data_IF_226303754263
#
_entry.id   IF_226303754263
#
_cell.length_a   1.000
_cell.length_b   1.000
_cell.length_c   1.000
_cell.angle_alpha   90.00
_cell.angle_beta   90.00
_cell.angle_gamma   90.00
#
_symmetry.space_group_name_H-M   'P 1'
#
loop_
_entity.id
_entity.type
_entity.pdbx_description
1 polymer ?
#
# COMPACT_ATOMS: atom_id res chain seq x y z
N UNK A 1 -9.27 -19.75 -22.65
CA UNK A 1 -8.81 -17.99 -22.20
C UNK A 1 -8.85 -17.44 -20.72
N UNK A 2 -7.32 -17.05 -19.88
CA UNK A 2 -7.61 -17.05 -18.46
C UNK A 2 -8.19 -16.16 -18.10
N UNK A 3 -9.22 -15.67 -17.14
CA UNK A 3 -9.57 -14.22 -16.64
C UNK A 3 -8.58 -13.36 -16.40
N UNK A 4 -8.86 -11.86 -17.08
CA UNK A 4 -8.05 -11.03 -16.74
C UNK A 4 -8.18 -10.23 -15.47
N UNK A 5 -7.21 -10.09 -14.69
CA UNK A 5 -7.38 -9.28 -13.39
C UNK A 5 -6.12 -7.67 -14.10
N UNK A 6 -6.86 -6.47 -13.90
CA UNK A 6 -6.16 -5.47 -14.19
C UNK A 6 -5.92 -4.78 -12.94
N UNK A 7 -4.39 -4.69 -12.90
CA UNK A 7 -3.82 -4.17 -11.88
C UNK A 7 -3.63 -2.14 -12.15
N UNK A 8 -4.30 -1.47 -11.59
CA UNK A 8 -4.13 0.01 -12.24
C UNK A 8 -3.03 0.53 -10.86
N UNK A 9 -1.94 1.49 -11.64
CA UNK A 9 -0.75 1.82 -10.56
C UNK A 9 0.07 0.87 -10.46
N UNK A 10 0.30 0.31 -11.87
CA UNK A 10 1.53 -0.83 -11.93
C UNK A 10 3.13 -0.33 -11.96
N UNK A 11 3.42 1.13 -12.04
CA UNK A 11 4.35 1.60 -11.70
C UNK A 11 4.69 2.17 -10.03
N UNK A 12 3.89 1.89 -9.22
CA UNK A 12 3.99 1.84 -7.79
C UNK A 12 4.62 0.49 -6.80
N UNK A 13 5.02 1.29 -5.93
CA UNK A 13 5.70 -0.07 -4.88
C UNK A 13 4.51 -1.06 -5.09
N UNK A 14 3.17 -1.26 -4.38
CA UNK A 14 2.76 -2.65 -4.48
C UNK A 14 1.85 -3.06 -5.63
N UNK A 15 1.56 -1.99 -7.11
CA UNK A 15 1.34 -2.00 -8.11
C UNK A 15 2.26 -3.43 -8.79
N UNK A 16 3.62 -2.93 -8.62
CA UNK A 16 4.93 -4.04 -9.47
C UNK A 16 5.02 -5.21 -8.77
N UNK A 17 4.88 -4.98 -7.23
CA UNK A 17 4.82 -6.34 -6.56
C UNK A 17 3.48 -7.25 -7.14
N UNK A 18 2.26 -6.56 -7.41
CA UNK A 18 1.39 -7.62 -7.75
C UNK A 18 1.38 -8.09 -9.35
N UNK A 19 1.88 -7.30 -10.15
CA UNK A 19 2.70 -7.95 -11.99
C UNK A 19 3.25 -8.69 -11.33
N UNK A 20 4.48 -8.40 -10.82
CA UNK A 20 6.09 -9.52 -10.79
C UNK A 20 5.53 -10.84 -10.01
N UNK A 21 4.75 -10.59 -9.22
CA UNK A 21 3.97 -12.17 -7.94
C UNK A 21 3.09 -12.74 -8.80
N UNK A 22 2.12 -12.57 -9.67
CA UNK A 22 0.84 -12.67 -10.15
C UNK A 22 1.55 -14.62 -10.95
N UNK A 23 2.90 -14.49 -11.77
CA UNK A 23 3.20 -15.95 -11.77
C UNK A 23 3.28 -17.01 -10.54
N UNK A 24 2.99 -16.62 -9.39
CA UNK A 24 3.69 -17.29 -8.35
C UNK A 24 2.22 -17.80 -7.26
N UNK A 25 1.42 -16.48 -6.97
CA UNK A 25 0.25 -16.14 -6.38
C UNK A 25 -1.03 -16.07 -7.11
N UNK A 26 -1.13 -15.85 -8.29
CA UNK A 26 -2.15 -15.99 -9.06
C UNK A 26 -2.42 -16.12 -10.36
N UNK A 27 -1.94 -17.66 -10.34
CA UNK A 27 -1.39 -18.83 -11.91
C UNK A 27 -3.07 -18.76 -12.59
N UNK A 28 -3.64 -18.67 -12.16
CA UNK A 28 -5.32 -18.37 -12.84
C UNK A 28 -5.79 -17.52 -13.54
N UNK A 29 -4.59 -16.56 -13.27
CA UNK A 29 -5.13 -15.12 -13.96
C UNK A 29 -4.23 -14.78 -14.89
N UNK A 30 -4.31 -14.32 -16.20
CA UNK A 30 -3.91 -13.37 -17.06
C UNK A 30 -3.91 -11.98 -16.27
N UNK A 31 -2.40 -11.24 -15.65
CA UNK A 31 -2.53 -10.36 -15.05
C UNK A 31 -1.84 -8.84 -15.78
N UNK A 32 -2.59 -8.05 -15.89
CA UNK A 32 -2.27 -6.26 -16.97
C UNK A 32 -2.31 -5.21 -15.87
N UNK A 33 -1.01 -5.00 -16.17
CA UNK A 33 -0.59 -3.81 -15.07
C UNK A 33 -1.19 -2.33 -15.89
N UNK A 34 -1.58 -1.20 -15.26
CA UNK A 34 -1.49 0.02 -16.34
C UNK A 34 -0.99 0.74 -15.63
N UNK A 35 0.26 1.50 -16.11
CA UNK A 35 0.75 2.65 -15.61
C UNK A 35 0.29 4.34 -15.92
N UNK A 36 0.66 4.71 -15.68
CA UNK A 36 -0.02 6.28 -16.23
C UNK A 36 0.44 6.76 -17.17
N UNK A 37 1.59 6.10 -18.03
CA UNK A 37 1.96 6.27 -19.40
C UNK A 37 0.87 5.42 -20.03
N UNK A 38 0.86 4.31 -19.84
CA UNK A 38 -0.60 3.60 -20.34
C UNK A 38 -1.71 3.96 -20.55
N UNK A 39 -2.21 4.87 -19.62
CA UNK A 39 -3.61 5.72 -19.96
C UNK A 39 -3.61 6.38 -18.87
N UNK A 40 -4.17 7.14 -19.25
CA UNK A 40 -4.71 8.69 -18.25
C UNK A 40 -5.43 7.98 -17.47
N UNK A 41 -5.90 7.66 -16.09
CA UNK A 41 -6.96 7.31 -15.68
C UNK A 41 -7.96 8.82 -15.39
N UNK A 42 -7.48 10.03 -15.31
CA UNK A 42 -8.33 11.06 -15.22
C UNK A 42 -9.23 11.25 -16.63
N UNK A 43 -8.71 10.86 -17.52
CA UNK A 43 -9.34 10.83 -18.95
C UNK A 43 -10.60 9.49 -19.01
N UNK A 44 -11.83 10.09 -19.04
CA UNK A 44 -12.86 9.05 -18.80
C UNK A 44 -13.04 8.57 -20.09
N UNK A 45 -13.25 9.32 -20.63
CA UNK A 45 -13.50 8.32 -22.54
C UNK A 45 -12.61 7.44 -22.81
N UNK A 46 -11.12 7.99 -22.37
CA UNK A 46 -10.07 7.06 -22.53
C UNK A 46 -9.96 5.74 -22.01
N UNK A 47 -10.38 6.12 -20.55
CA UNK A 47 -10.47 4.65 -19.92
C UNK A 47 -11.76 4.29 -20.02
N UNK A 48 -13.22 3.84 -20.91
CA UNK A 48 -14.34 3.85 -21.61
C UNK A 48 -13.29 3.23 -22.13
N UNK A 49 -12.97 3.40 -23.27
CA UNK A 49 -12.86 3.33 -24.69
C UNK A 49 -11.37 1.70 -23.94
N UNK A 50 -10.56 2.01 -23.30
CA UNK A 50 -9.61 0.90 -22.93
C UNK A 50 -10.53 -0.54 -21.99
N UNK A 51 -11.39 0.04 -20.98
CA UNK A 51 -12.10 -0.57 -20.59
C UNK A 51 -12.76 -1.78 -21.58
N UNK A 52 -13.68 -1.21 -22.92
CA UNK A 52 -13.95 -2.68 -23.97
C UNK A 52 -13.49 -2.84 -24.41
N UNK A 53 -12.02 -2.51 -24.58
CA UNK A 53 -11.09 -3.54 -25.20
C UNK A 53 -10.30 -4.80 -24.41
N UNK A 54 -10.07 -4.04 -23.22
CA UNK A 54 -9.61 -4.94 -22.61
C UNK A 54 -10.04 -6.24 -21.51
N UNK A 55 -11.78 -5.65 -21.34
CA UNK A 55 -12.53 -6.13 -20.70
C UNK A 55 -12.48 -7.17 -19.48
N UNK A 56 -11.67 -6.50 -18.27
CA UNK A 56 -11.22 -6.88 -17.44
C UNK A 56 -12.31 -8.36 -16.58
N UNK A 57 -12.26 -8.67 -15.46
CA UNK A 57 -12.77 -9.98 -14.84
C UNK A 57 -12.65 -9.53 -13.22
N UNK A 58 -11.80 -8.57 -13.43
CA UNK A 58 -11.66 -8.47 -11.74
C UNK A 58 -10.19 -6.76 -11.90
N UNK A 59 -10.22 -6.22 -11.04
CA UNK A 59 -9.88 -4.99 -10.97
C UNK A 59 -9.01 -4.72 -9.59
N UNK A 60 -7.75 -4.26 -9.72
CA UNK A 60 -7.05 -4.07 -8.23
C UNK A 60 -6.73 -2.72 -8.83
N UNK A 61 -6.89 -1.59 -8.00
CA UNK A 61 -6.87 -0.36 -8.09
C UNK A 61 -5.93 0.72 -6.91
N UNK A 62 -4.78 0.42 -7.46
CA UNK A 62 -3.85 1.05 -6.36
C UNK A 62 -3.03 2.35 -6.94
N UNK A 63 -3.67 2.81 -7.78
CA UNK A 63 -3.14 4.14 -8.34
C UNK A 63 -4.14 5.23 -7.26
N UNK A 64 -2.95 6.41 -6.96
CA UNK A 64 -3.44 6.98 -6.13
C UNK A 64 -2.20 8.07 -6.13
N UNK A 65 -2.68 9.52 -5.82
CA UNK A 65 -2.05 10.53 -5.25
C UNK A 65 -1.56 10.09 -3.82
N UNK A 66 -0.69 9.59 -3.42
CA UNK A 66 -0.40 8.99 -2.31
C UNK A 66 0.70 9.83 -1.14
N UNK A 67 1.07 11.06 -1.66
CA UNK A 67 2.30 12.06 -0.54
C UNK A 67 1.71 13.03 -0.44
N UNK A 68 1.66 12.67 1.11
CA UNK A 68 0.94 13.82 1.67
C UNK A 68 0.76 15.05 1.48
N UNK A 69 2.22 15.11 1.69
CA UNK A 69 2.09 17.33 0.75
C UNK A 69 1.93 16.76 -0.06
N UNK A 70 1.99 16.18 -1.25
CA UNK A 70 1.21 16.64 -2.57
C UNK A 70 0.05 17.27 -2.64
N UNK A 71 -1.06 15.77 -1.87
CA UNK A 71 -2.16 16.24 -1.48
C UNK A 71 -2.71 17.56 -0.86
N UNK A 72 -1.87 18.26 0.36
CA UNK A 72 -2.11 19.15 0.90
C UNK A 72 -1.59 20.18 -0.11
N UNK A 73 -1.16 20.42 -0.86
CA UNK A 73 -0.28 21.51 -2.15
C UNK A 73 -1.85 21.72 -2.54
N UNK A 74 -2.30 20.67 -3.46
CA UNK A 74 -3.66 20.49 -4.54
C UNK A 74 -4.58 19.59 -4.05
N UNK A 75 -5.36 19.87 -3.13
CA UNK A 75 -6.13 19.12 -2.54
C UNK A 75 -7.52 18.93 -4.02
N UNK A 76 -7.39 19.43 -4.73
CA UNK A 76 -8.37 19.31 -5.83
C UNK A 76 -7.89 18.21 -6.80
N UNK A 77 -6.82 18.48 -7.42
CA UNK A 77 -5.89 17.26 -7.82
C UNK A 77 -5.84 15.98 -7.15
N UNK A 78 -5.71 16.19 -5.76
CA UNK A 78 -5.95 14.95 -4.97
C UNK A 78 -7.29 14.12 -5.30
N UNK A 79 -8.80 14.96 -4.82
CA UNK A 79 -9.87 14.44 -4.84
C UNK A 79 -10.21 14.03 -6.60
N UNK A 80 -9.66 15.07 -7.60
CA UNK A 80 -9.65 14.15 -8.68
C UNK A 80 -8.97 12.93 -9.20
N UNK A 81 -8.31 12.88 -8.17
CA UNK A 81 -6.95 11.35 -8.53
C UNK A 81 -7.53 10.12 -7.87
N UNK A 82 -7.47 10.43 -6.23
CA UNK A 82 -8.24 9.69 -5.58
C UNK A 82 -9.56 9.19 -5.53
N UNK A 83 -10.61 10.36 -5.53
CA UNK A 83 -11.69 9.74 -5.54
C UNK A 83 -12.52 9.98 -6.86
N UNK A 84 -12.64 10.48 -7.87
CA UNK A 84 -13.37 10.55 -8.48
C UNK A 84 -12.76 9.41 -9.86
N UNK A 85 -11.47 9.29 -10.28
CA UNK A 85 -11.35 8.03 -10.71
C UNK A 85 -11.54 6.62 -9.95
N UNK A 86 -11.15 7.07 -8.64
CA UNK A 86 -11.89 5.63 -7.88
C UNK A 86 -13.33 5.19 -8.24
N UNK A 87 -14.18 6.36 -8.26
CA UNK A 87 -15.28 6.57 -8.16
C UNK A 87 -15.87 6.04 -9.71
N UNK A 88 -15.28 6.48 -10.71
CA UNK A 88 -15.82 5.82 -12.34
C UNK A 88 -14.83 4.43 -12.15
N UNK A 89 -13.99 4.13 -11.97
CA UNK A 89 -13.77 2.61 -12.00
C UNK A 89 -14.31 1.77 -11.06
N UNK A 90 -14.80 2.02 -9.60
CA UNK A 90 -16.08 1.67 -9.42
C UNK A 90 -17.37 1.40 -9.83
N UNK A 91 -18.12 2.08 -10.54
CA UNK A 91 -19.06 2.02 -11.61
C UNK A 91 -18.58 0.88 -12.59
N UNK A 92 -17.55 1.20 -13.54
CA UNK A 92 -17.24 0.22 -14.56
C UNK A 92 -17.10 -1.03 -13.98
N UNK A 93 -16.94 -1.43 -13.10
CA UNK A 93 -16.22 -2.56 -11.98
C UNK A 93 -17.52 -3.22 -11.36
N UNK A 94 -19.24 -2.38 -11.45
CA UNK A 94 -20.40 -2.83 -10.70
C UNK A 94 -20.71 -4.54 -10.68
N UNK A 95 -20.53 -5.19 -12.00
CA UNK A 95 -20.51 -6.60 -11.61
C UNK A 95 -19.26 -7.60 -11.73
N UNK A 96 -18.06 -6.84 -11.70
CA UNK A 96 -17.11 -7.87 -11.01
C UNK A 96 -15.98 -7.36 -9.70
N UNK A 97 -15.22 -8.62 -9.45
CA UNK A 97 -14.43 -8.08 -7.92
C UNK A 97 -13.45 -6.76 -8.24
N UNK A 98 -13.90 -5.63 -7.71
CA UNK A 98 -12.67 -4.43 -7.13
C UNK A 98 -12.27 -4.56 -5.87
N UNK A 99 -11.04 -4.49 -6.06
CA UNK A 99 -10.39 -3.92 -4.86
C UNK A 99 -9.13 -2.92 -4.71
N UNK A 100 -10.20 -2.00 -3.89
CA UNK A 100 -9.54 -0.54 -3.74
C UNK A 100 -8.22 -0.35 -2.59
N UNK A 101 -6.99 0.07 -3.01
CA UNK A 101 -6.29 0.08 -1.73
C UNK A 101 -6.53 1.37 -1.37
N UNK A 102 -7.00 1.19 0.19
CA UNK A 102 -7.49 2.48 1.07
C UNK A 102 -6.12 2.94 1.82
N UNK A 103 -6.72 3.32 2.92
CA UNK A 103 -5.28 3.74 3.77
C UNK A 103 -5.90 3.91 5.38
N UNK A 104 -4.06 3.55 6.31
CA UNK A 104 -4.56 3.80 7.46
C UNK A 104 -4.62 5.09 7.92
N UNK A 105 -4.74 6.01 6.93
CA UNK A 105 -4.27 7.83 7.35
C UNK A 105 -6.09 8.16 7.15
N UNK A 106 -6.84 7.05 7.11
CA UNK A 106 -8.16 7.25 7.85
C UNK A 106 -8.75 7.58 8.79
N UNK A 107 -7.96 7.36 9.94
CA UNK A 107 -7.51 7.29 11.10
C UNK A 107 -6.87 8.93 11.41
N UNK A 108 -7.03 9.00 12.50
CA UNK A 108 -6.33 9.98 13.68
C UNK A 108 -5.09 10.16 14.05
N UNK A 109 -4.80 8.78 14.59
CA UNK A 109 -3.67 8.01 15.17
C UNK A 109 -3.71 8.21 16.63
N UNK A 110 -5.13 8.61 17.47
CA UNK A 110 -5.07 8.65 18.65
C UNK A 110 -4.89 7.19 19.76
N UNK A 111 -5.32 6.27 19.62
CA UNK A 111 -5.54 5.24 19.68
C UNK A 111 -4.40 3.88 19.67
N UNK A 112 -4.16 3.83 17.87
CA UNK A 112 -3.62 2.53 17.44
C UNK A 112 -4.30 1.42 18.05
N UNK A 113 -4.33 0.67 16.86
CA UNK A 113 -4.51 -0.98 16.58
C UNK A 113 -6.06 -0.74 16.40
N UNK A 114 -6.12 0.03 15.49
CA UNK A 114 -7.85 0.20 14.93
C UNK A 114 -7.96 -0.69 14.44
N UNK A 115 -9.70 -1.20 14.77
CA UNK A 115 -10.42 -2.63 13.78
C UNK A 115 -10.99 -1.70 12.38
N UNK A 116 -11.37 -2.47 12.11
CA UNK A 116 -12.25 -2.24 10.44
C UNK A 116 -14.10 -1.36 11.28
N UNK A 117 -14.49 -1.32 12.60
CA UNK A 117 -15.44 -1.36 13.14
C UNK A 117 -15.27 0.28 13.76
N UNK A 118 -13.67 0.49 13.56
CA UNK A 118 -13.42 2.28 14.53
C UNK A 118 -14.17 2.77 13.35
N UNK A 119 -14.14 4.22 13.89
CA UNK A 119 -14.61 5.48 13.08
C UNK A 119 -13.74 6.49 12.70
N UNK A 120 -13.33 6.34 11.11
CA UNK A 120 -12.76 6.84 10.62
C UNK A 120 -12.43 8.30 11.45
N UNK A 121 -11.84 9.42 11.36
CA UNK A 121 -11.16 10.52 11.28
C UNK A 121 -10.41 11.22 10.75
N UNK A 122 -9.92 11.24 9.40
CA UNK A 122 -8.76 11.59 8.87
C UNK A 122 -8.32 13.13 9.14
N UNK A 123 -6.97 13.41 9.29
CA UNK A 123 -6.31 14.82 9.55
C UNK A 123 -5.06 15.31 8.54
N UNK A 124 -5.65 14.81 7.65
CA UNK A 124 -4.90 15.62 6.20
C UNK A 124 -5.99 14.75 5.27
N UNK A 125 -5.35 15.62 3.99
CA UNK A 125 -6.10 15.66 2.72
C UNK A 125 -6.05 13.99 2.23
N UNK A 126 -4.99 13.38 2.47
CA UNK A 126 -4.72 12.09 1.66
C UNK A 126 -5.79 11.06 2.69
N UNK A 127 -5.61 10.87 3.62
CA UNK A 127 -6.41 10.72 4.42
C UNK A 127 -8.19 10.80 4.29
N UNK A 128 -8.59 12.12 4.20
CA UNK A 128 -10.11 12.23 3.97
C UNK A 128 -10.39 11.88 2.51
N UNK A 129 -9.53 12.05 1.27
CA UNK A 129 -9.74 11.23 -0.16
C UNK A 129 -9.55 9.96 -0.11
N UNK A 130 -8.97 9.10 0.22
CA UNK A 130 -9.01 8.04 0.68
C UNK A 130 -10.04 7.76 1.16
N UNK A 131 -10.30 8.12 2.35
CA UNK A 131 -12.09 7.64 3.17
C UNK A 131 -13.32 8.11 1.72
N UNK A 132 -13.44 8.96 1.48
CA UNK A 132 -14.44 9.35 0.51
C UNK A 132 -14.53 8.52 -0.81
N UNK A 133 -12.91 8.00 -0.98
CA UNK A 133 -13.27 6.88 -2.07
C UNK A 133 -13.33 5.36 -1.81
N UNK A 134 -13.02 5.29 -0.52
CA UNK A 134 -13.67 3.79 0.20
C UNK A 134 -14.92 3.96 0.61
N UNK A 135 -15.67 4.76 1.20
CA UNK A 135 -17.33 5.19 1.00
C UNK A 135 -17.80 4.62 -0.24
N UNK A 136 -17.57 5.52 -1.16
CA UNK A 136 -18.06 5.12 -2.90
C UNK A 136 -17.91 3.68 -2.94
N UNK A 137 -15.99 2.97 -2.77
CA UNK A 137 -16.36 1.54 -3.22
C UNK A 137 -16.83 0.51 -2.88
N UNK A 138 -17.42 0.92 -1.38
CA UNK A 138 -18.12 -0.21 -0.14
C UNK A 138 -19.57 0.11 -0.44
N UNK A 139 -20.27 0.64 -1.68
CA UNK A 139 -21.79 1.03 -1.79
C UNK A 139 -21.70 -0.20 -2.55
N UNK A 140 -20.87 -0.99 -3.47
CA UNK A 140 -20.81 -2.09 -4.54
C UNK A 140 -21.02 -3.03 -3.53
N UNK A 141 -21.88 -4.23 -3.59
CA UNK A 141 -21.53 -5.33 -2.33
C UNK A 141 -20.80 -6.31 -2.69
N UNK A 142 -20.17 -6.40 -4.35
CA UNK A 142 -18.88 -7.21 -4.73
C UNK A 142 -17.56 -6.17 -4.63
N UNK A 143 -17.54 -5.60 -4.11
CA UNK A 143 -16.42 -4.25 -3.75
C UNK A 143 -15.61 -4.80 -2.71
N UNK A 144 -14.37 -4.43 -2.42
CA UNK A 144 -13.42 -4.33 -1.29
C UNK A 144 -12.66 -3.46 -1.59
N UNK A 145 -12.53 -2.73 -0.08
CA UNK A 145 -11.82 -2.17 0.28
C UNK A 145 -10.84 -2.23 1.79
N UNK A 146 -9.07 -2.15 1.08
CA UNK A 146 -8.13 -2.80 2.04
C UNK A 146 -7.56 -1.75 2.75
N UNK A 147 -7.69 -0.97 4.22
CA UNK A 147 -6.68 -0.13 4.47
C UNK A 147 -4.89 -1.11 4.65
N UNK A 148 -4.44 0.17 4.00
CA UNK A 148 -2.87 -0.63 4.09
C UNK A 148 -2.40 0.52 5.32
N UNK A 149 -0.88 -0.07 5.60
CA UNK A 149 -0.02 1.14 6.16
C UNK A 149 1.13 1.22 5.79
N UNK A 150 1.97 1.45 6.58
CA UNK A 150 3.73 1.87 6.22
C UNK A 150 3.73 0.70 5.17
N UNK A 151 4.08 0.69 3.68
CA UNK A 151 4.80 -0.59 3.17
C UNK A 151 6.35 -0.58 2.55
N UNK A 152 6.92 -1.70 3.09
CA UNK A 152 8.27 -1.70 2.93
C UNK A 152 8.94 -2.52 1.30
N UNK A 153 9.89 -2.40 0.80
CA UNK A 153 9.75 -3.14 -0.27
C UNK A 153 11.16 -1.78 -1.10
N UNK A 154 11.36 -2.02 -2.38
CA UNK A 154 12.28 -1.82 -3.26
C UNK A 154 11.61 -1.05 -4.61
N UNK A 155 11.30 -0.28 -4.93
CA UNK A 155 10.99 -0.02 -6.60
C UNK A 155 11.77 -0.20 -7.54
N UNK A 156 10.96 -0.55 -8.75
CA UNK A 156 12.43 -0.98 -9.61
C UNK A 156 12.42 0.37 -10.60
N UNK A 157 11.39 1.20 -10.79
CA UNK A 157 11.71 2.40 -11.71
C UNK A 157 12.11 3.61 -10.59
N UNK A 158 11.50 4.34 -9.55
CA UNK A 158 11.97 5.57 -8.78
C UNK A 158 11.55 5.22 -7.29
N UNK A 159 12.13 5.70 -6.53
CA UNK A 159 11.82 5.74 -5.40
C UNK A 159 10.27 5.80 -4.85
N UNK A 160 10.14 4.49 -4.16
CA UNK A 160 8.53 4.97 -3.53
C UNK A 160 8.09 4.51 -2.70
N UNK A 161 9.00 3.77 -1.70
CA UNK A 161 9.35 3.44 -0.20
C UNK A 161 10.10 4.33 0.53
N UNK A 162 9.44 4.48 1.88
CA UNK A 162 10.55 4.94 3.04
C UNK A 162 11.55 4.17 3.10
N UNK A 163 11.78 2.49 2.50
CA UNK A 163 13.17 2.38 2.74
C UNK A 163 14.31 3.17 1.65
N UNK A 164 13.49 3.13 0.67
CA UNK A 164 14.97 4.15 -0.76
C UNK A 164 15.17 5.11 -0.06
N UNK A 165 13.67 6.05 0.89
CA UNK A 165 13.95 7.25 0.56
C UNK A 165 15.11 7.73 2.12
N UNK A 166 15.21 6.95 2.74
CA UNK A 166 15.95 6.29 3.97
C UNK A 166 17.25 6.01 3.53
N UNK A 167 17.77 5.41 2.68
CA UNK A 167 18.83 4.92 1.52
C UNK A 167 19.14 5.90 0.93
N UNK A 168 18.48 6.78 0.13
CA UNK A 168 18.70 8.18 -0.66
C UNK A 168 19.47 9.41 0.20
N UNK A 169 18.65 9.29 1.37
CA UNK A 169 19.48 10.30 2.12
C UNK A 169 20.53 10.09 2.74
N UNK A 170 20.97 9.02 3.40
CA UNK A 170 21.94 8.66 3.63
C UNK A 170 23.26 8.40 2.27
N UNK A 171 22.66 8.14 1.40
CA UNK A 171 23.48 8.40 0.50
C UNK A 171 24.40 9.39 -0.10
N UNK A 172 23.30 10.22 0.43
CA UNK A 172 23.52 11.74 0.02
C UNK A 172 24.25 12.56 1.35
N UNK A 173 25.04 11.76 2.19
CA UNK A 173 25.76 11.93 3.39
C UNK A 173 24.76 13.01 4.30
N UNK A 174 22.91 12.90 4.15
CA UNK A 174 22.26 13.30 5.19
C UNK A 174 21.50 12.46 6.38
N UNK A 175 21.38 13.19 6.94
CA UNK A 175 20.99 12.81 8.41
C UNK A 175 19.49 12.26 7.96
N UNK A 176 18.75 11.01 8.78
CA UNK A 176 17.51 10.97 8.45
C UNK A 176 16.94 10.41 10.01
N UNK A 177 16.30 11.55 10.43
CA UNK A 177 15.59 11.76 11.20
C UNK A 177 14.21 10.87 11.57
N UNK A 178 14.30 10.08 12.32
CA UNK A 178 13.19 9.22 12.73
C UNK A 178 12.36 8.77 14.51
N UNK A 179 11.12 9.23 13.81
CA UNK A 179 10.57 9.22 15.03
C UNK A 179 10.36 8.82 15.93
N UNK A 180 10.45 8.72 17.41
CA UNK A 180 10.37 7.75 18.23
C UNK A 180 8.89 7.46 18.58
N UNK A 181 8.01 8.50 18.77
CA UNK A 181 6.35 8.87 18.92
C UNK A 181 5.02 9.07 17.50
N UNK A 182 5.95 8.30 16.25
CA UNK A 182 5.24 8.17 15.73
C UNK A 182 5.20 6.41 14.88
N UNK A 183 4.78 5.44 15.12
CA UNK A 183 4.14 4.60 15.11
C UNK A 183 3.20 3.69 13.94
N UNK A 184 3.68 2.43 13.37
CA UNK A 184 3.30 1.73 12.41
C UNK A 184 3.24 0.43 12.59
N UNK A 185 2.68 -0.48 11.86
CA UNK A 185 2.82 -1.82 11.68
C UNK A 185 3.55 -1.99 10.08
N UNK A 186 4.87 -2.05 9.71
CA UNK A 186 5.11 -2.06 8.65
C UNK A 186 5.36 -3.26 8.08
N UNK A 187 4.59 -3.55 6.61
CA UNK A 187 4.60 -4.84 5.71
C UNK A 187 5.18 -4.77 4.71
N UNK A 188 5.92 -6.04 4.23
CA UNK A 188 6.52 -6.36 2.93
C UNK A 188 5.40 -6.38 1.85
N UNK A 189 6.20 -5.47 0.71
CA UNK A 189 5.26 -5.04 -0.30
C UNK A 189 4.66 -6.51 -0.89
N UNK A 190 5.12 -7.59 -1.42
CA UNK A 190 5.04 -8.42 -1.47
C UNK A 190 4.29 -9.86 -0.61
N UNK A 191 4.08 -9.31 1.01
CA UNK A 191 2.99 -10.12 1.43
C UNK A 191 1.48 -9.37 1.25
N UNK A 192 1.96 -7.79 1.10
CA UNK A 192 0.79 -7.48 0.59
C UNK A 192 0.25 -7.66 -0.63
N UNK A 193 0.87 -7.98 -1.97
CA UNK A 193 0.59 -8.57 -2.98
C UNK A 193 -0.09 -9.78 -2.60
N UNK A 194 0.73 -10.90 -2.09
CA UNK A 194 0.10 -12.29 -1.33
C UNK A 194 -1.45 -11.83 -1.24
N UNK A 195 -1.49 -11.40 -0.16
CA UNK A 195 -2.90 -10.95 0.79
C UNK A 195 -4.06 -10.63 -0.61
N UNK A 196 -3.53 -9.75 -0.94
CA UNK A 196 -4.57 -8.88 -2.21
C UNK A 196 -4.78 -10.31 -3.22
N UNK A 197 -3.98 -11.22 -3.96
CA UNK A 197 -4.46 -12.18 -4.51
C UNK A 197 -5.26 -13.16 -3.88
N UNK A 198 -4.57 -13.43 -2.96
CA UNK A 198 -5.64 -14.50 -1.93
C UNK A 198 -7.06 -13.93 -1.81
N UNK A 199 -7.41 -12.36 -1.61
CA UNK A 199 -8.34 -12.36 -1.39
C UNK A 199 -9.35 -12.18 -2.40
N UNK A 200 -8.38 -12.23 -3.79
CA UNK A 200 -9.09 -11.69 -5.19
C UNK A 200 -9.59 -13.12 -5.61
N UNK A 201 -8.84 -14.11 -5.04
CA UNK A 201 -9.26 -15.68 -5.56
C UNK A 201 -9.94 -16.38 -4.59
N UNK A 202 -10.51 -16.14 -3.19
CA UNK A 202 -11.66 -16.64 -2.35
C UNK A 202 -11.82 -15.67 -1.22
N UNK A 203 -11.73 -14.25 -1.16
CA UNK A 203 -12.19 -13.00 -0.30
C UNK A 203 -13.40 -13.19 -0.37
N UNK A 204 -13.94 -12.44 1.04
CA UNK A 204 -15.45 -12.17 0.68
C UNK A 204 -15.50 -10.75 0.34
N UNK A 205 -16.04 -9.82 0.07
CA UNK A 205 -16.03 -8.48 -0.19
C UNK A 205 -16.12 -7.43 1.05
N UNK A 206 -16.05 -6.71 1.10
CA UNK A 206 -16.25 -5.56 2.47
C UNK A 206 -14.86 -4.81 2.55
N UNK A 207 -14.60 -4.39 4.05
CA UNK A 207 -13.42 -3.79 4.44
C UNK A 207 -12.80 -4.67 5.18
N UNK A 208 -11.12 -4.20 4.83
CA UNK A 208 -10.49 -5.61 5.75
C UNK A 208 -9.40 -4.30 5.89
N UNK A 209 -8.29 -4.69 7.06
CA UNK A 209 -7.35 -4.07 7.57
C UNK A 209 -6.20 -4.76 6.95
N UNK A 210 -4.84 -4.97 6.66
CA UNK A 210 -3.40 -5.09 6.54
C UNK A 210 -2.97 -4.68 6.76
N UNK A 211 -1.57 -4.91 7.72
CA UNK A 211 -0.81 -4.63 8.24
C UNK A 211 0.20 -5.52 9.20
N UNK A 212 1.05 -4.98 9.42
CA UNK A 212 2.00 -6.14 9.95
C UNK A 212 2.08 -6.41 11.37
N UNK A 213 2.09 -7.97 11.88
CA UNK A 213 2.15 -8.10 13.23
C UNK A 213 2.60 -7.08 14.41
N UNK A 214 3.18 -6.63 14.13
CA UNK A 214 4.05 -5.70 14.90
C UNK A 214 3.86 -4.27 14.61
N UNK A 215 3.93 -3.75 15.71
CA UNK A 215 4.13 -2.26 15.67
C UNK A 215 4.96 -1.58 16.34
N UNK A 216 5.49 -0.83 15.51
CA UNK A 216 6.80 -0.33 15.50
C UNK A 216 6.69 1.40 15.18
N UNK A 217 7.89 2.02 16.51
CA UNK A 217 7.83 3.78 15.92
C UNK A 217 9.08 3.54 14.54
N UNK A 218 8.95 5.09 14.38
CA UNK A 218 9.75 4.87 12.68
C UNK A 218 11.40 4.64 13.34
N UNK A 219 11.60 5.13 14.53
CA UNK A 219 12.75 4.80 14.93
C UNK A 219 13.16 3.38 14.86
N UNK A 220 12.47 2.93 15.66
CA UNK A 220 12.12 0.81 15.72
C UNK A 220 12.16 0.66 14.33
N UNK A 221 11.86 1.06 13.46
CA UNK A 221 11.74 0.31 11.89
C UNK A 221 13.26 0.54 11.50
N UNK A 222 13.75 1.93 11.21
CA UNK A 222 14.91 2.51 11.34
C UNK A 222 16.06 1.30 11.46
N UNK A 223 16.21 0.97 13.07
CA UNK A 223 17.14 0.54 13.78
C UNK A 223 17.25 -1.44 13.16
N UNK A 224 15.81 -1.47 12.87
CA UNK A 224 15.62 -2.66 12.26
C UNK A 224 16.43 -3.13 10.87
N UNK A 225 16.18 -1.97 10.17
CA UNK A 225 16.76 -2.28 8.83
C UNK A 225 18.80 -1.86 8.52
N UNK A 226 18.86 -1.71 9.76
CA UNK A 226 20.41 -1.40 9.81
C UNK A 226 21.11 -2.80 9.87
N UNK A 227 21.07 -3.96 10.24
CA UNK A 227 21.80 -4.83 9.32
C UNK A 227 22.20 -5.29 8.26
N UNK A 228 20.56 -4.65 7.37
CA UNK A 228 20.21 -4.86 5.73
C UNK A 228 21.29 -3.53 4.96
N UNK A 229 21.08 -2.38 5.75
CA UNK A 229 21.40 -0.99 4.91
C UNK A 229 23.03 -0.28 5.81
N UNK A 230 23.90 -1.16 5.65
CA UNK A 230 25.00 -0.58 6.41
C UNK A 230 25.50 0.72 6.20
N UNK A 231 24.56 1.87 5.03
CA UNK A 231 24.80 2.88 4.78
C UNK A 231 23.83 3.71 5.69
N UNK A 232 23.17 3.27 6.27
CA UNK A 232 22.54 3.86 7.46
C UNK A 232 22.82 4.13 8.74
N UNK A 233 24.19 3.50 8.30
CA UNK A 233 25.02 3.42 10.06
C UNK A 233 25.41 4.61 10.20
N UNK A 234 24.73 5.29 11.95
CA UNK A 234 25.96 6.53 11.80
C UNK A 234 25.17 8.28 11.46
N UNK A 235 23.78 7.55 10.62
CA UNK A 235 23.02 8.45 9.41
C UNK A 235 21.57 8.73 10.46
N UNK A 236 21.16 7.86 11.33
CA UNK A 236 19.80 7.70 11.90
C UNK A 236 19.88 8.68 12.97
N UNK A 237 18.73 9.61 12.69
CA UNK A 237 19.00 10.41 13.90
C UNK A 237 17.35 10.17 14.71
N UNK A 238 17.83 10.51 15.87
CA UNK A 238 15.72 10.39 16.80
C UNK A 238 15.20 11.32 17.02
N UNK A 239 13.98 11.74 16.76
CA UNK A 239 13.38 12.61 16.55
C UNK A 239 12.30 12.69 17.46
N UNK A 240 11.48 13.25 17.32
CA UNK A 240 9.56 13.64 17.56
C UNK A 240 8.58 14.33 16.84
N UNK A 241 7.56 13.42 16.37
CA UNK A 241 6.76 13.83 15.31
C UNK A 241 5.45 14.72 15.78
N UNK A 242 5.87 15.42 17.30
CA UNK A 242 5.09 16.85 17.94
C UNK A 242 6.20 18.09 17.15
N UNK A 243 7.68 17.59 16.98
CA UNK A 243 8.05 19.14 16.35
C UNK A 243 8.02 18.82 14.61
N UNK A 244 7.28 18.32 14.40
CA UNK A 244 7.53 18.18 12.83
C UNK A 244 6.56 19.32 12.27
N UNK A 245 7.24 20.27 11.71
CA UNK A 245 6.53 21.18 10.68
C UNK A 245 6.04 20.94 9.52
N UNK A 246 5.01 19.99 8.74
CA UNK A 246 4.98 19.74 8.19
C UNK A 246 3.27 19.52 7.85
N UNK A 247 2.69 18.89 7.18
CA UNK A 247 1.50 18.39 7.00
C UNK A 247 1.08 17.47 8.43
N UNK A 248 -0.31 17.52 8.80
CA UNK A 248 -0.82 16.65 10.22
C UNK A 248 -0.61 15.09 9.80
N UNK A 249 0.27 14.46 10.94
CA UNK A 249 0.63 13.41 11.06
C UNK A 249 0.04 12.64 12.03
N UNK A 250 -0.72 11.65 11.57
CA UNK A 250 -0.91 10.53 12.83
C UNK A 250 -0.25 9.41 14.03
N UNK A 251 -0.37 9.73 15.01
CA UNK A 251 0.85 9.43 15.67
C UNK A 251 1.14 8.14 15.91
N UNK A 252 -0.28 7.18 15.97
CA UNK A 252 -0.66 5.58 15.72
C UNK A 252 -1.58 5.16 14.86
N UNK A 253 -0.89 4.89 13.67
CA UNK A 253 -1.66 3.74 12.58
C UNK A 253 -1.67 2.53 12.39
N UNK A 254 -1.32 1.78 13.75
CA UNK A 254 -1.34 0.44 13.95
C UNK A 254 -3.29 -0.45 13.77
N UNK A 255 -2.90 -1.20 13.02
CA UNK A 255 -4.08 -2.09 12.45
C UNK A 255 -4.04 -3.32 12.95
N UNK A 256 -5.33 -3.61 13.87
CA UNK A 256 -6.10 -5.11 14.22
C UNK A 256 -6.45 -5.49 12.67
N UNK A 257 -5.41 -6.62 12.47
CA UNK A 257 -5.43 -7.13 11.11
C UNK A 257 -6.43 -8.77 11.19
N UNK A 258 -6.98 -9.10 12.40
CA UNK A 258 -7.51 -10.42 12.66
C UNK A 258 -8.71 -10.79 11.67
N UNK A 259 -9.09 -10.18 11.48
CA UNK A 259 -10.58 -10.51 9.89
C UNK A 259 -9.85 -10.71 8.66
N UNK A 260 -9.16 -10.23 8.17
CA UNK A 260 -8.24 -10.69 6.85
C UNK A 260 -7.53 -11.91 7.43
N UNK A 261 -6.53 -11.86 8.55
CA UNK A 261 -5.68 -13.08 8.81
C UNK A 261 -6.72 -14.52 8.81
N UNK A 262 -7.66 -14.41 9.21
CA UNK A 262 -8.92 -15.34 8.98
C UNK A 262 -9.34 -15.94 7.47
N UNK A 263 -9.10 -15.25 6.41
CA UNK A 263 -9.25 -15.56 5.33
C UNK A 263 -8.05 -16.11 4.72
N UNK A 264 -6.53 -15.94 5.35
CA UNK A 264 -5.12 -16.19 4.39
C UNK A 264 -5.06 -18.00 4.81
N UNK A 265 -4.30 -18.28 4.13
CA UNK A 265 -3.78 -19.53 4.51
C UNK A 265 -2.14 -19.07 4.94
N UNK A 266 -2.14 -17.93 5.29
CA UNK A 266 -0.42 -17.51 5.60
C UNK A 266 -0.47 -17.05 6.89
N UNK A 267 0.41 -16.75 7.64
CA UNK A 267 0.01 -15.46 8.92
C UNK A 267 1.01 -14.52 8.03
N UNK A 268 0.63 -13.39 8.80
CA UNK A 268 1.05 -12.03 8.03
C UNK A 268 2.10 -12.12 9.29
N UNK A 269 3.45 -11.12 8.99
CA UNK A 269 4.63 -11.78 9.90
C UNK A 269 4.42 -10.40 10.64
N UNK A 270 5.01 -10.39 11.50
CA UNK A 270 5.96 -9.40 12.31
C UNK A 270 6.79 -8.28 11.63
N UNK A 271 7.30 -7.29 11.70
CA UNK A 271 8.62 -6.73 10.66
C UNK A 271 9.84 -6.97 10.92
N UNK A 272 10.05 -7.08 12.62
CA UNK A 272 11.42 -7.98 12.99
C UNK A 272 11.64 -9.07 12.45
N UNK A 273 10.58 -10.05 12.95
CA UNK A 273 10.17 -11.45 12.37
C UNK A 273 10.70 -12.10 10.87
N UNK A 274 10.28 -10.99 9.83
CA UNK A 274 10.03 -11.21 8.46
C UNK A 274 11.59 -11.10 8.07
N UNK A 275 12.22 -9.79 8.45
CA UNK A 275 13.48 -9.78 8.77
C UNK A 275 14.58 -10.74 9.04
N UNK A 276 13.81 -11.14 10.06
CA UNK A 276 15.04 -12.26 10.71
C UNK A 276 14.91 -13.46 10.36
N UNK A 277 14.35 -14.19 9.44
CA UNK A 277 13.83 -14.71 8.14
C UNK A 277 14.91 -15.17 7.47
N UNK A 278 15.10 -13.92 6.71
CA UNK A 278 16.06 -13.59 5.88
C UNK A 278 17.36 -13.49 6.43
N UNK A 279 18.51 -14.18 5.51
CA UNK A 279 19.75 -14.19 5.53
C UNK A 279 20.06 -12.68 5.38
N UNK A 280 21.36 -12.43 6.11
CA UNK A 280 21.91 -10.91 5.87
C UNK A 280 22.95 -11.52 4.88
N UNK A 281 22.76 -10.58 3.97
CA UNK A 281 24.05 -9.95 2.67
C UNK A 281 23.06 -10.58 1.42
N UNK A 282 22.08 -11.72 1.30
CA UNK A 282 21.01 -11.85 0.36
C UNK A 282 20.43 -10.33 -0.67
N UNK A 283 21.30 -10.31 -1.32
CA UNK A 283 20.92 -9.24 -2.65
C UNK A 283 19.37 -9.01 -2.77
N UNK A 284 18.80 -9.84 -2.11
CA UNK A 284 17.06 -9.95 -2.87
C UNK A 284 16.32 -9.91 -1.17
N UNK A 285 16.18 -8.96 -0.70
CA UNK A 285 15.57 -9.27 0.96
C UNK A 285 14.09 -8.87 0.59
N UNK A 286 14.13 -7.75 -0.52
CA UNK A 286 12.63 -7.60 -1.01
C UNK A 286 12.26 -8.82 -2.04
N UNK A 287 13.05 -9.67 -2.51
CA UNK A 287 12.53 -10.35 -3.96
C UNK A 287 11.76 -11.74 -3.24
N UNK A 288 10.38 -11.90 -3.77
CA UNK A 288 9.48 -12.81 -3.48
C UNK A 288 9.43 -14.07 -4.32
N UNK A 289 10.43 -13.75 -5.54
CA UNK A 289 10.13 -15.12 -6.64
C UNK A 289 11.42 -15.46 -6.51
N UNK A 290 11.68 -15.98 -5.03
CA UNK A 290 12.98 -17.13 -4.14
C UNK A 290 13.07 -18.30 -5.24
N UNK A 291 14.21 -18.60 -5.89
CA UNK A 291 14.29 -19.67 -6.07
C UNK A 291 13.70 -21.11 -6.11
N UNK A 292 12.91 -21.65 -6.35
CA UNK A 292 12.42 -22.82 -6.48
C UNK A 292 13.88 -23.67 -5.93
N UNK A 293 14.57 -24.04 -5.02
CA UNK A 293 15.57 -25.12 -5.07
C UNK A 293 14.70 -26.69 -5.61
#
# INVERSE_FOLDING_TARGET
>A
MKPIALVTGAAGLIGQYLVRTAVRWAPAWEVRGLTRTDLDLTDRHEVERAWQTIKPHAVVHCAALSRTKDCEQDPQNAKRINVDVTAHLAELSCDIPFIFLSSGEVFDGKIGWYRETDEPNPINVYGETKLEAERIVLQHPGHTALRIVLTAGISQNSPRSFVEDMRRMAASNRDVTLFEDEYRCPLPAGVIARAIWALLDGGKPGLYHLGGSERLSRWEIGQALLPWYPELKGRLVKGSARNYQGASRPQDLSLCCDKIQSLLSFRIPGFRTWLAERSAGGSDLWDFLEKTS
#
